data_IF_900129298356
#
_entry.id   IF_900129298356
#
_cell.length_a   1.000
_cell.length_b   1.000
_cell.length_c   1.000
_cell.angle_alpha   90.00
_cell.angle_beta   90.00
_cell.angle_gamma   90.00
#
_symmetry.space_group_name_H-M   'P 1'
#
loop_
_entity.id
_entity.type
_entity.pdbx_description
1 polymer ?
#
# COMPACT_ATOMS: atom_id res chain seq x y z
N UNK A 1 16.03 7.28 16.76
CA UNK A 1 15.44 6.49 17.60
C UNK A 1 16.94 6.02 18.05
N UNK A 2 17.32 6.58 19.75
CA UNK A 2 18.97 6.30 20.55
C UNK A 2 18.45 5.37 21.46
N UNK A 3 19.24 4.38 21.35
CA UNK A 3 19.46 3.47 22.42
C UNK A 3 20.89 3.36 23.00
N UNK A 4 20.51 3.55 24.54
CA UNK A 4 21.39 3.86 25.30
C UNK A 4 22.04 3.05 26.33
N UNK A 5 21.88 1.77 25.20
CA UNK A 5 22.21 0.32 25.85
C UNK A 5 21.45 -0.59 26.81
N UNK A 6 20.13 0.15 27.58
CA UNK A 6 19.48 -0.59 28.13
C UNK A 6 17.85 -0.47 27.71
N UNK A 7 17.88 0.35 26.74
CA UNK A 7 16.28 1.21 26.41
C UNK A 7 16.15 1.93 25.21
N UNK A 8 15.28 1.59 24.56
CA UNK A 8 14.82 2.68 23.58
C UNK A 8 14.02 3.96 24.17
N UNK A 9 15.15 4.42 23.57
CA UNK A 9 14.79 6.57 23.44
C UNK A 9 14.43 7.17 22.62
N UNK A 10 12.72 7.68 23.03
CA UNK A 10 11.70 8.29 22.07
C UNK A 10 12.01 9.48 22.63
N UNK A 11 12.84 10.68 21.76
CA UNK A 11 12.58 11.97 22.09
C UNK A 11 11.86 12.49 20.79
N UNK A 12 10.46 13.44 21.19
CA UNK A 12 10.07 14.08 20.70
C UNK A 12 9.70 15.72 21.51
N UNK A 13 9.51 16.82 21.00
CA UNK A 13 8.76 17.87 20.92
C UNK A 13 6.95 17.92 21.88
N UNK A 14 6.58 16.83 21.71
CA UNK A 14 5.11 16.41 21.05
C UNK A 14 4.51 15.34 22.00
N UNK A 15 4.74 14.99 23.32
CA UNK A 15 4.83 13.86 23.97
C UNK A 15 3.49 14.04 25.32
N UNK A 16 2.39 13.79 25.17
CA UNK A 16 1.43 13.65 26.02
C UNK A 16 1.12 11.91 26.89
N UNK A 17 0.23 12.26 28.06
CA UNK A 17 -0.07 11.35 28.50
C UNK A 17 -1.68 11.37 28.80
N UNK A 18 -2.28 10.52 28.47
CA UNK A 18 -4.16 10.63 28.95
C UNK A 18 -4.11 10.17 30.32
N UNK A 19 -5.08 10.21 31.35
CA UNK A 19 -5.70 10.01 32.32
C UNK A 19 -5.81 8.20 32.18
N UNK A 20 -5.73 7.14 31.12
CA UNK A 20 -5.59 5.81 31.23
C UNK A 20 -4.33 5.71 31.69
N UNK A 21 -3.16 6.54 31.43
CA UNK A 21 -1.87 6.29 31.44
C UNK A 21 -1.15 5.99 29.78
N UNK A 22 -1.68 6.15 29.05
CA UNK A 22 -1.66 5.85 27.74
C UNK A 22 -0.98 7.02 26.97
N UNK A 23 1.06 6.78 26.51
CA UNK A 23 1.47 7.98 26.37
C UNK A 23 1.90 8.25 24.94
N UNK A 24 1.48 9.13 24.36
CA UNK A 24 1.74 9.53 22.51
C UNK A 24 2.66 10.74 22.77
N UNK A 25 3.64 9.91 21.35
CA UNK A 25 4.64 11.09 21.14
C UNK A 25 4.40 11.11 19.88
N UNK A 26 3.98 12.88 19.06
CA UNK A 26 4.32 13.17 17.49
C UNK A 26 5.79 12.85 17.02
N UNK A 27 5.88 11.98 15.88
CA UNK A 27 6.97 11.61 15.18
C UNK A 27 7.50 12.82 14.13
N UNK A 28 8.14 13.91 14.83
CA UNK A 28 8.31 15.07 13.62
C UNK A 28 6.87 16.10 13.25
N UNK A 29 7.76 16.78 12.39
CA UNK A 29 6.68 17.40 11.66
C UNK A 29 5.37 16.87 10.99
N UNK A 30 4.06 17.58 10.70
CA UNK A 30 3.16 17.57 9.72
C UNK A 30 3.43 17.39 8.49
N UNK A 31 3.38 16.62 7.82
CA UNK A 31 3.74 16.16 6.29
C UNK A 31 2.35 16.43 5.75
N UNK A 32 2.41 17.40 4.63
CA UNK A 32 1.15 16.96 3.60
C UNK A 32 1.38 15.96 2.36
N UNK A 33 0.65 15.24 2.01
CA UNK A 33 0.60 14.22 1.05
C UNK A 33 -0.75 14.43 -0.02
N UNK A 34 -0.75 13.90 -1.31
CA UNK A 34 -1.86 13.68 -2.23
C UNK A 34 -1.98 12.24 -2.32
N UNK A 35 -2.97 11.33 -1.62
CA UNK A 35 -3.63 9.89 -1.30
C UNK A 35 -2.96 9.34 -2.79
N UNK A 36 -3.69 9.90 -3.70
CA UNK A 36 -3.68 9.51 -5.25
C UNK A 36 -2.14 9.70 -5.90
N UNK A 37 -1.41 10.28 -5.42
CA UNK A 37 0.36 10.37 -6.09
C UNK A 37 1.22 8.99 -5.31
N UNK A 38 0.57 8.26 -3.99
CA UNK A 38 0.97 7.10 -3.41
C UNK A 38 1.02 6.13 -4.29
N UNK A 39 -0.66 6.15 -4.87
CA UNK A 39 -0.85 4.94 -5.61
C UNK A 39 0.06 5.08 -7.08
N UNK A 40 -0.05 6.35 -7.64
CA UNK A 40 0.50 6.78 -9.16
C UNK A 40 1.82 6.21 -8.91
N UNK A 41 2.68 6.54 -7.53
CA UNK A 41 4.13 5.86 -7.25
C UNK A 41 3.98 4.19 -7.62
N UNK A 42 3.28 3.72 -6.82
CA UNK A 42 3.15 2.21 -6.67
C UNK A 42 2.72 1.99 -8.39
N UNK A 43 2.41 2.25 -8.91
CA UNK A 43 2.10 2.16 -10.25
C UNK A 43 2.92 2.10 -11.21
N UNK A 44 4.10 3.50 -11.06
CA UNK A 44 4.76 3.28 -11.47
C UNK A 44 6.21 2.51 -11.20
N UNK A 45 6.34 2.25 -9.91
CA UNK A 45 7.47 0.79 -9.60
C UNK A 45 6.89 -0.63 -10.68
N UNK A 46 5.73 -1.12 -10.71
CA UNK A 46 4.98 -1.99 -11.58
C UNK A 46 5.74 -1.98 -12.75
N UNK A 47 5.17 -0.70 -13.30
CA UNK A 47 5.30 -0.26 -14.59
C UNK A 47 6.99 -0.56 -14.71
N UNK A 48 7.84 -0.15 -14.09
CA UNK A 48 9.09 -0.01 -14.45
C UNK A 48 9.99 -1.44 -14.92
N UNK A 49 9.11 -2.58 -14.30
CA UNK A 49 9.62 -3.80 -14.46
C UNK A 49 8.93 -5.45 -15.07
N UNK A 50 7.52 -4.05 -15.64
CA UNK A 50 6.97 -5.42 -15.92
C UNK A 50 7.14 -5.68 -17.69
N UNK A 51 6.67 -6.82 -18.00
CA UNK A 51 6.97 -6.92 -19.50
C UNK A 51 6.83 -6.42 -20.48
N UNK A 52 7.48 -6.21 -21.47
CA UNK A 52 7.39 -5.02 -22.79
C UNK A 52 5.73 -5.53 -23.52
N UNK A 53 5.53 -6.48 -23.62
CA UNK A 53 4.17 -7.56 -24.08
C UNK A 53 3.11 -6.90 -23.52
N UNK A 54 3.38 -6.44 -22.05
CA UNK A 54 2.04 -6.39 -21.59
C UNK A 54 1.46 -4.32 -21.37
N UNK A 55 2.63 -3.83 -22.15
CA UNK A 55 2.55 -2.12 -21.75
C UNK A 55 1.70 -1.91 -23.14
N UNK A 56 1.22 -2.67 -23.61
CA UNK A 56 0.31 -1.89 -24.80
C UNK A 56 -1.19 -2.03 -24.11
N UNK A 57 -1.71 -3.23 -23.32
CA UNK A 57 -2.85 -3.28 -22.94
C UNK A 57 -2.83 -1.81 -21.74
N UNK A 58 -1.87 -1.28 -21.18
CA UNK A 58 -1.50 -0.39 -19.84
C UNK A 58 -1.48 0.84 -20.74
N UNK A 59 -1.41 1.15 -21.40
CA UNK A 59 -1.50 2.70 -22.10
C UNK A 59 -1.92 3.78 -21.43
N UNK A 60 -3.29 3.52 -21.06
CA UNK A 60 -4.09 3.99 -20.02
C UNK A 60 -3.72 4.03 -19.05
N UNK A 61 -3.01 3.54 -18.33
CA UNK A 61 -2.09 3.77 -16.81
C UNK A 61 -1.08 4.50 -17.21
N UNK A 62 -0.07 3.97 -18.20
CA UNK A 62 0.46 5.41 -18.21
C UNK A 62 0.08 6.25 -18.28
N UNK A 63 -0.67 6.55 -19.03
CA UNK A 63 -0.80 8.13 -19.23
C UNK A 63 -1.14 8.56 -17.94
N UNK A 64 -2.36 7.96 -17.09
CA UNK A 64 -2.31 8.52 -15.58
C UNK A 64 -1.36 8.58 -14.96
N UNK A 65 -0.53 7.79 -15.10
CA UNK A 65 0.59 7.75 -13.72
C UNK A 65 1.84 9.32 -14.77
N UNK A 66 1.92 9.03 -16.15
CA UNK A 66 2.67 10.33 -16.26
C UNK A 66 1.63 11.64 -16.40
N UNK A 67 0.83 11.87 -16.87
CA UNK A 67 0.17 12.94 -17.51
C UNK A 67 -1.15 13.15 -16.63
N UNK A 68 -1.65 12.27 -15.79
CA UNK A 68 -2.53 12.74 -14.64
C UNK A 68 -3.77 12.45 -15.17
N UNK A 69 -4.21 12.14 -16.58
CA UNK A 69 -5.28 11.89 -16.99
C UNK A 69 -5.91 11.08 -16.92
N UNK A 70 -7.50 10.94 -16.55
CA UNK A 70 -8.41 10.34 -15.52
C UNK A 70 -8.03 10.29 -14.00
N UNK A 71 -8.02 11.54 -13.46
CA UNK A 71 -7.89 11.61 -12.43
C UNK A 71 -9.01 11.26 -11.28
N UNK A 72 -10.38 11.66 -12.34
CA UNK A 72 -11.59 11.78 -11.78
C UNK A 72 -11.79 10.01 -12.11
N UNK A 73 -11.44 9.15 -12.57
CA UNK A 73 -11.83 7.63 -12.37
C UNK A 73 -11.57 6.52 -11.19
N UNK A 74 -11.97 6.06 -10.71
CA UNK A 74 -11.98 5.54 -9.35
C UNK A 74 -10.65 4.06 -9.69
N UNK A 75 -10.04 4.22 -8.82
CA UNK A 75 -8.66 3.25 -8.90
C UNK A 75 -9.54 2.19 -7.27
N UNK A 76 -8.87 1.08 -7.16
CA UNK A 76 -9.13 -0.01 -6.55
C UNK A 76 -7.91 0.41 -5.03
N UNK A 77 -8.75 -0.29 -4.35
CA UNK A 77 -7.89 0.10 -3.19
C UNK A 77 -6.41 -0.44 -2.96
N UNK A 78 -5.79 -0.20 -2.03
CA UNK A 78 -4.36 -0.82 -1.50
C UNK A 78 -4.72 -1.57 -0.56
N UNK A 79 -4.05 -2.75 -0.41
CA UNK A 79 -4.18 -3.75 0.83
C UNK A 79 -2.65 -3.30 1.40
N UNK A 80 -2.56 -2.99 2.53
CA UNK A 80 -1.95 -2.83 3.52
C UNK A 80 -1.24 -3.88 4.69
N UNK A 81 -0.24 -4.43 4.96
CA UNK A 81 0.45 -5.47 6.48
C UNK A 81 1.60 -4.67 6.83
N UNK A 82 2.03 -5.11 8.12
CA UNK A 82 3.10 -5.25 8.57
C UNK A 82 3.00 -6.58 8.33
N UNK A 83 4.42 -7.16 7.86
CA UNK A 83 5.12 -8.77 7.93
C UNK A 83 6.62 -8.90 8.23
N UNK A 84 6.80 -9.00 9.43
CA UNK A 84 8.15 -9.55 9.75
C UNK A 84 9.04 -9.78 8.81
N UNK A 85 9.98 -9.72 8.11
CA UNK A 85 10.76 -9.94 7.41
C UNK A 85 12.31 -10.16 8.46
N UNK A 86 12.68 -11.45 7.49
CA UNK A 86 14.26 -11.67 7.89
C UNK A 86 15.27 -10.37 7.64
N UNK A 87 16.37 -10.47 8.69
CA UNK A 87 16.80 -9.02 9.02
C UNK A 87 17.80 -8.47 7.74
N UNK A 88 17.53 -8.82 6.81
CA UNK A 88 18.38 -8.94 5.13
C UNK A 88 17.31 -8.73 4.26
N UNK A 89 15.89 -8.12 4.31
CA UNK A 89 15.21 -8.09 2.91
C UNK A 89 15.70 -6.42 2.21
N UNK A 90 16.30 -7.12 1.10
CA UNK A 90 16.02 -5.86 0.22
C UNK A 90 14.67 -5.59 -0.33
N UNK A 91 14.61 -4.45 -1.21
CA UNK A 91 13.01 -3.91 -1.49
C UNK A 91 12.51 -5.04 -2.86
N UNK A 92 11.26 -5.62 -2.58
CA UNK A 92 11.17 -7.01 -3.78
C UNK A 92 9.70 -6.69 -4.35
N UNK A 93 9.44 -6.21 -5.43
CA UNK A 93 8.41 -6.35 -6.31
C UNK A 93 8.04 -7.81 -6.98
N UNK A 94 6.82 -8.15 -7.21
CA UNK A 94 6.71 -9.08 -7.59
C UNK A 94 5.20 -9.19 -8.41
N UNK A 95 5.25 -9.24 -9.66
CA UNK A 95 4.33 -9.15 -10.79
C UNK A 95 3.21 -10.53 -10.54
N UNK A 96 2.24 -10.23 -10.76
CA UNK A 96 1.22 -11.54 -10.96
C UNK A 96 0.59 -11.17 -12.32
N UNK A 97 1.08 -11.49 -13.28
CA UNK A 97 -0.02 -11.15 -14.82
C UNK A 97 -0.78 -12.62 -15.17
N UNK A 98 -1.94 -11.59 -15.66
CA UNK A 98 -3.27 -12.59 -15.74
C UNK A 98 -2.92 -13.61 -17.38
N UNK A 99 -2.87 -14.40 -17.59
CA UNK A 99 -2.47 -14.98 -18.70
C UNK A 99 -3.87 -15.53 -19.41
N UNK A 100 -4.24 -16.04 -19.41
CA UNK A 100 -6.01 -16.32 -19.71
C UNK A 100 -7.44 -15.80 -19.51
N UNK A 101 -7.99 -15.09 -19.62
CA UNK A 101 -9.24 -14.58 -19.59
C UNK A 101 -10.28 -15.43 -18.70
N UNK A 102 -9.53 -15.29 -17.47
CA UNK A 102 -10.00 -15.57 -16.08
C UNK A 102 -11.03 -14.41 -16.05
N UNK A 103 -12.32 -14.25 -15.78
CA UNK A 103 -13.32 -13.32 -16.16
C UNK A 103 -13.13 -11.94 -15.17
N UNK A 104 -12.43 -12.49 -13.79
CA UNK A 104 -12.99 -11.40 -12.50
C UNK A 104 -11.51 -11.13 -11.90
N UNK A 105 -10.35 -11.86 -12.38
CA UNK A 105 -8.81 -11.90 -11.82
C UNK A 105 -8.41 -10.22 -12.64
N UNK A 106 -7.76 -9.19 -11.74
CA UNK A 106 -6.91 -8.11 -12.54
C UNK A 106 -6.11 -8.60 -13.46
N UNK A 107 -5.91 -8.06 -14.95
CA UNK A 107 -4.87 -8.28 -15.24
C UNK A 107 -3.52 -7.98 -14.84
N UNK A 108 -3.26 -6.91 -13.79
CA UNK A 108 -1.95 -7.09 -13.18
C UNK A 108 -2.15 -7.16 -11.87
N UNK A 109 -1.76 -7.86 -10.76
CA UNK A 109 -2.00 -8.01 -9.35
C UNK A 109 -0.48 -7.40 -9.03
N UNK A 110 -0.12 -6.57 -8.25
CA UNK A 110 1.17 -6.15 -7.85
C UNK A 110 1.58 -6.54 -6.28
N UNK A 111 2.49 -7.39 -5.55
CA UNK A 111 3.09 -7.37 -4.35
C UNK A 111 4.32 -6.53 -4.08
N UNK A 112 3.87 -5.45 -3.36
CA UNK A 112 5.22 -4.62 -3.08
C UNK A 112 5.99 -4.55 -1.70
N UNK A 113 7.26 -5.04 -0.94
CA UNK A 113 7.58 -5.19 -0.29
C UNK A 113 9.03 -4.44 0.48
N UNK A 114 9.05 -3.63 1.38
CA UNK A 114 10.01 -2.41 1.57
C UNK A 114 10.12 -2.49 3.28
N UNK A 115 11.00 -3.40 3.44
CA UNK A 115 11.19 -3.89 5.27
C UNK A 115 10.17 -4.54 5.46
N UNK A 116 9.13 -4.08 6.20
CA UNK A 116 8.00 -4.91 6.95
C UNK A 116 6.94 -4.63 6.55
N UNK A 117 6.98 -3.42 5.80
CA UNK A 117 5.47 -3.32 4.97
C UNK A 117 5.78 -4.15 3.69
N UNK A 118 4.54 -4.50 3.33
CA UNK A 118 3.51 -5.18 2.14
C UNK A 118 2.35 -4.48 1.72
N UNK A 119 2.29 -4.26 0.53
CA UNK A 119 1.58 -3.83 -0.04
C UNK A 119 1.26 -4.48 -1.25
N UNK A 120 -0.32 -5.01 -1.82
CA UNK A 120 -0.90 -5.30 -2.55
C UNK A 120 -1.33 -4.54 -3.24
N UNK A 121 -2.04 -4.79 -4.53
CA UNK A 121 -2.53 -3.87 -5.16
C UNK A 121 -2.74 -4.10 -6.49
N UNK A 122 -3.75 -3.49 -7.42
CA UNK A 122 -3.71 -3.94 -9.04
C UNK A 122 -3.45 -2.67 -9.87
N UNK A 123 -3.23 -2.62 -10.93
CA UNK A 123 -2.81 -1.75 -12.03
C UNK A 123 -3.90 -1.55 -12.48
N UNK A 124 -5.02 -0.39 -12.68
CA UNK A 124 -5.85 -0.03 -13.14
C UNK A 124 -6.02 0.40 -14.28
N UNK A 125 -7.23 0.60 -15.16
CA UNK A 125 -7.08 0.82 -16.47
C UNK A 125 -6.87 -0.19 -17.30
N UNK A 126 -6.31 -1.26 -17.10
CA UNK A 126 -5.79 -2.26 -18.20
C UNK A 126 -7.13 -2.16 -19.32
N UNK A 127 -6.79 -2.37 -20.76
CA UNK A 127 -7.52 -3.23 -22.13
C UNK A 127 -8.17 -4.23 -21.60
N UNK A 128 -7.23 -4.91 -20.94
CA UNK A 128 -7.67 -6.27 -20.59
C UNK A 128 -8.81 -6.60 -19.50
N UNK A 129 -8.85 -5.47 -18.50
CA UNK A 129 -9.88 -5.54 -17.55
C UNK A 129 -11.40 -5.12 -18.08
N UNK A 130 -12.21 -5.70 -17.74
CA UNK A 130 -13.93 -5.37 -18.15
C UNK A 130 -14.69 -4.93 -17.06
N UNK A 131 -13.85 -4.58 -16.12
CA UNK A 131 -14.32 -3.67 -14.77
C UNK A 131 -13.74 -2.73 -14.02
N UNK A 132 -13.78 -2.21 -13.25
CA UNK A 132 -13.49 -1.00 -12.17
C UNK A 132 -12.24 -1.81 -11.57
N UNK A 133 -12.49 -2.87 -11.01
CA UNK A 133 -11.74 -3.55 -9.82
C UNK A 133 -11.61 -3.00 -8.28
N UNK A 134 -12.61 -2.11 -8.31
CA UNK A 134 -12.58 -1.30 -6.92
C UNK A 134 -12.69 -2.44 -5.20
N UNK A 135 -13.53 -3.54 -5.86
CA UNK A 135 -13.64 -4.55 -5.28
C UNK A 135 -12.74 -6.21 -5.33
N UNK A 136 -11.88 -5.96 -6.18
CA UNK A 136 -11.54 -7.27 -6.46
C UNK A 136 -10.42 -8.06 -5.34
N UNK A 137 -10.31 -7.37 -3.61
CA UNK A 137 -10.07 -7.93 -3.18
C UNK A 137 -10.96 -8.82 -2.25
N UNK A 138 -12.36 -8.35 -1.94
CA UNK A 138 -13.52 -8.95 -2.35
C UNK A 138 -13.99 -10.40 -3.07
N UNK A 139 -13.03 -10.41 -3.89
CA UNK A 139 -13.68 -11.12 -5.13
C UNK A 139 -13.26 -12.96 -4.99
N UNK A 140 -14.32 -13.83 -5.10
CA UNK A 140 -13.53 -14.82 -4.99
C UNK A 140 -12.40 -15.46 -5.30
N UNK A 141 -12.74 -15.22 -6.51
CA UNK A 141 -11.60 -15.66 -7.70
C UNK A 141 -10.54 -15.11 -7.22
N UNK A 142 -9.81 -14.30 -6.57
CA UNK A 142 -8.77 -13.57 -6.17
C UNK A 142 -8.71 -14.13 -4.63
N UNK A 143 -9.42 -14.05 -3.86
CA UNK A 143 -9.34 -15.00 -2.87
C UNK A 143 -8.46 -16.67 -3.11
N UNK A 144 -9.18 -17.22 -3.75
CA UNK A 144 -8.67 -18.22 -4.00
C UNK A 144 -7.71 -18.78 -4.88
N UNK A 145 -7.36 -17.77 -5.62
CA UNK A 145 -6.04 -17.26 -6.42
C UNK A 145 -4.49 -17.45 -5.28
N UNK A 146 -5.27 -15.93 -4.58
CA UNK A 146 -3.98 -15.75 -3.77
C UNK A 146 -4.43 -16.16 -2.18
N UNK A 147 -4.84 -17.52 -1.87
CA UNK A 147 -4.82 -17.98 -0.80
C UNK A 147 -4.06 -18.08 0.48
N UNK A 148 -2.48 -17.44 -0.05
CA UNK A 148 -1.40 -17.34 0.84
C UNK A 148 -1.55 -16.01 1.54
N UNK A 149 -2.32 -15.06 1.31
CA UNK A 149 -2.99 -13.73 2.05
C UNK A 149 -3.33 -14.04 3.26
N UNK A 150 -3.89 -14.99 3.29
CA UNK A 150 -4.94 -15.72 4.43
C UNK A 150 -4.45 -16.32 5.85
N UNK A 151 -2.57 -16.37 5.38
CA UNK A 151 -2.15 -16.72 6.38
C UNK A 151 -1.72 -15.23 6.69
N UNK A 152 -1.46 -13.67 6.35
CA UNK A 152 -1.28 -12.88 6.75
C UNK A 152 -1.57 -12.03 7.76
N UNK A 153 -1.36 -11.53 8.63
CA UNK A 153 -2.59 -10.92 9.99
C UNK A 153 -2.44 -9.23 9.69
N UNK A 154 -3.95 -9.28 10.33
CA UNK A 154 -3.91 -7.57 10.09
C UNK A 154 -3.92 -6.76 8.75
N UNK A 155 -4.41 -7.30 7.58
CA UNK A 155 -4.73 -5.96 6.76
C UNK A 155 -5.72 -4.87 6.75
N UNK A 156 -5.18 -3.60 6.33
CA UNK A 156 -5.76 -2.52 6.25
C UNK A 156 -5.77 -2.43 4.67
N UNK A 157 -7.22 -2.45 4.59
CA UNK A 157 -7.70 -1.22 3.29
C UNK A 157 -7.50 -0.38 3.17
N UNK A 158 -6.71 0.67 1.83
CA UNK A 158 -6.23 1.49 1.88
C UNK A 158 -6.92 2.08 1.05
N UNK A 159 -8.29 3.74 1.39
CA UNK A 159 -8.44 4.41 -0.24
C UNK A 159 -7.64 5.63 -0.69
N UNK A 160 -6.90 5.45 -1.63
CA UNK A 160 -5.87 6.28 -2.05
C UNK A 160 -6.40 7.01 -3.49
N UNK A 161 -7.91 7.19 -3.32
CA UNK A 161 -8.87 7.84 -4.64
C UNK A 161 -8.25 9.46 -4.67
N UNK A 162 -8.29 9.53 -3.26
CA UNK A 162 -8.24 11.18 -3.01
C UNK A 162 -7.31 11.80 -3.66
N UNK A 163 -7.76 12.98 -4.21
CA UNK A 163 -6.81 13.60 -5.12
C UNK A 163 -6.06 15.22 -4.15
N UNK A 164 -7.21 15.24 -2.95
CA UNK A 164 -7.15 16.84 -2.02
C UNK A 164 -5.60 16.45 -1.11
N UNK A 165 -5.12 17.63 -0.66
CA UNK A 165 -3.99 17.36 0.32
C UNK A 165 -4.40 16.96 1.47
N UNK A 166 -3.98 15.73 2.08
CA UNK A 166 -3.96 15.77 3.87
C UNK A 166 -2.76 15.89 4.33
N UNK A 167 -3.10 16.37 5.82
CA UNK A 167 -1.85 16.30 6.95
C UNK A 167 -1.89 14.87 7.00
N UNK A 168 -0.62 14.38 7.44
CA UNK A 168 -0.33 13.00 7.85
C UNK A 168 0.78 13.68 8.87
N UNK A 169 -0.08 12.84 10.54
CA UNK A 169 0.93 13.29 11.90
C UNK A 169 1.38 11.78 11.88
N UNK A 170 2.49 11.37 12.42
CA UNK A 170 2.69 10.10 12.78
C UNK A 170 3.23 10.46 14.55
N UNK A 171 2.66 9.38 14.78
CA UNK A 171 2.17 9.19 16.32
C UNK A 171 2.88 8.02 16.86
N UNK A 172 3.26 7.97 17.60
CA UNK A 172 3.70 6.43 18.37
C UNK A 172 2.50 6.42 19.97
N UNK A 173 2.19 5.81 20.15
CA UNK A 173 1.40 5.42 21.40
C UNK A 173 1.64 4.12 22.02
N UNK A 174 2.35 4.20 23.83
CA UNK A 174 2.66 3.22 24.44
C UNK A 174 1.45 3.17 25.93
N UNK A 175 0.31 1.75 25.70
CA UNK A 175 -0.67 1.73 26.58
C UNK A 175 0.37 0.77 27.26
N UNK A 176 0.27 1.02 28.91
CA UNK A 176 0.36 0.39 30.17
C UNK A 176 0.17 -0.71 29.37
N UNK A 177 0.89 -1.95 30.14
CA UNK A 177 0.44 -3.29 30.22
C UNK A 177 -1.01 -3.47 31.35
N UNK A 178 -2.02 -3.93 30.84
CA UNK A 178 -2.85 -4.16 31.93
C UNK A 178 -2.16 -5.56 32.95
N UNK A 179 -2.13 -5.05 34.43
CA UNK A 179 -1.39 -6.30 34.75
C UNK A 179 -2.14 -7.14 35.55
#
# INVERSE_FOLDING_TARGET
>A
MFHDGERMVVVSDKISKDASGVLSAQLGKEKRIVPLRFYQALSKIALSVIPEAELAALQRTVGWVRYGSSADMPIPKVAAAIVPLSPDPSAQITLYIRKKDVSRLPHVVCEFRLGCYMYVYALPFSERDNWDLIEFFEDDDFKDTFRHYSYVPSWILQDYGNNREIPIVQNITFAPRNA
#
